data_IF_611397840651
#
_entry.id   IF_611397840651
#
_cell.length_a   1.000
_cell.length_b   1.000
_cell.length_c   1.000
_cell.angle_alpha   90.00
_cell.angle_beta   90.00
_cell.angle_gamma   90.00
#
_symmetry.space_group_name_H-M   'P 1'
#
loop_
_entity.id
_entity.type
_entity.pdbx_description
1 polymer ?
#
# COMPACT_ATOMS: atom_id res chain seq x y z
N UNK A 1 -17.63 17.45 16.48
CA UNK A 1 -16.65 17.91 15.90
C UNK A 1 -17.24 16.83 14.29
N UNK A 2 -17.30 17.55 13.61
CA UNK A 2 -17.72 16.44 12.21
C UNK A 2 -16.71 16.79 10.63
N UNK A 3 -16.84 15.34 10.26
CA UNK A 3 -16.05 15.42 8.98
C UNK A 3 -16.21 16.07 7.86
N UNK A 4 -15.43 16.97 7.02
CA UNK A 4 -15.75 18.12 6.04
C UNK A 4 -15.31 17.18 4.98
N UNK A 5 -13.85 16.66 4.75
CA UNK A 5 -13.90 15.83 3.58
C UNK A 5 -13.27 14.42 3.39
N UNK A 6 -13.40 13.55 2.95
CA UNK A 6 -13.02 12.33 2.72
C UNK A 6 -11.93 12.47 1.17
N UNK A 7 -10.96 12.04 1.18
CA UNK A 7 -10.29 12.08 -0.57
C UNK A 7 -9.09 10.66 -0.40
N UNK A 8 -9.20 9.72 -1.11
CA UNK A 8 -8.53 8.91 -1.07
C UNK A 8 -7.65 9.10 -2.88
N UNK A 9 -6.82 8.74 -2.96
CA UNK A 9 -5.40 8.72 -4.09
C UNK A 9 -4.30 7.93 -4.18
N UNK A 10 -3.89 7.61 -5.27
CA UNK A 10 -2.66 6.84 -4.99
C UNK A 10 -1.44 7.20 -5.31
N UNK A 11 -0.94 6.72 -4.36
CA UNK A 11 0.83 6.53 -4.20
C UNK A 11 1.46 5.66 -4.12
N UNK A 12 2.82 6.04 -4.47
CA UNK A 12 4.28 4.88 -4.83
C UNK A 12 4.95 5.26 -3.69
N UNK A 13 5.03 4.28 -2.89
CA UNK A 13 5.88 3.85 -1.24
C UNK A 13 7.17 3.28 -1.60
N UNK A 14 7.47 3.24 -2.97
CA UNK A 14 8.93 2.41 -3.35
C UNK A 14 9.87 3.53 -2.89
N UNK A 15 10.69 3.28 -1.94
CA UNK A 15 11.90 4.02 -1.27
C UNK A 15 12.76 4.35 -2.29
N UNK A 16 13.04 5.65 -2.52
CA UNK A 16 14.38 5.66 -2.63
C UNK A 16 15.23 6.18 -1.49
N UNK A 17 16.29 4.92 -1.33
CA UNK A 17 16.63 4.76 -0.20
C UNK A 17 18.16 5.74 -0.39
N UNK A 18 18.73 6.76 -0.01
CA UNK A 18 20.06 7.05 -0.22
C UNK A 18 20.96 6.82 0.59
N UNK A 19 20.59 6.21 2.04
CA UNK A 19 21.09 5.54 3.13
C UNK A 19 21.56 4.42 3.23
N UNK A 20 23.09 3.80 3.51
CA UNK A 20 23.01 2.45 4.04
C UNK A 20 22.03 1.95 4.54
N UNK A 21 21.11 0.96 5.01
CA UNK A 21 20.15 0.39 5.07
C UNK A 21 20.98 -0.10 6.62
N UNK A 22 20.46 0.38 7.53
CA UNK A 22 21.00 -0.82 9.39
C UNK A 22 20.92 -2.30 9.13
N UNK A 23 20.31 -2.58 8.62
CA UNK A 23 20.03 -4.05 8.41
C UNK A 23 20.47 -4.69 6.97
N UNK A 24 21.67 -5.14 6.79
CA UNK A 24 21.86 -5.61 5.74
C UNK A 24 21.07 -6.09 4.73
N UNK A 25 20.51 -5.82 3.68
CA UNK A 25 19.65 -6.14 2.50
C UNK A 25 19.89 -7.82 2.28
N UNK A 26 18.86 -8.49 2.55
CA UNK A 26 18.74 -9.86 1.64
C UNK A 26 19.22 -9.66 0.17
N UNK A 27 20.38 -10.54 -0.05
CA UNK A 27 20.98 -10.57 -1.09
C UNK A 27 20.02 -10.60 -2.36
N UNK A 28 18.55 -11.12 -1.84
CA UNK A 28 17.45 -11.01 -2.71
C UNK A 28 16.53 -9.98 -1.81
N UNK A 29 16.10 -9.03 -2.31
CA UNK A 29 15.11 -8.11 -1.36
C UNK A 29 13.31 -8.70 -1.54
N UNK A 30 13.87 -10.00 -2.56
CA UNK A 30 12.25 -10.67 -2.67
C UNK A 30 12.40 -12.14 -2.12
N UNK A 31 14.02 -12.57 -1.26
CA UNK A 31 14.47 -13.82 -1.10
C UNK A 31 13.08 -14.62 -0.07
N UNK A 32 11.94 -14.97 -0.05
CA UNK A 32 10.74 -15.86 0.30
C UNK A 32 11.26 -16.88 0.15
N UNK A 33 12.67 -17.50 -0.10
CA UNK A 33 12.36 -18.88 -0.09
C UNK A 33 12.94 -20.05 1.04
N UNK A 34 12.36 -18.83 2.48
CA UNK A 34 11.88 -19.46 3.41
C UNK A 34 9.84 -19.21 3.96
N UNK A 35 9.46 -18.25 3.21
CA UNK A 35 8.26 -17.71 3.55
C UNK A 35 6.90 -18.70 2.79
N UNK A 36 6.75 -19.71 3.37
CA UNK A 36 5.37 -20.89 2.69
C UNK A 36 4.22 -20.17 2.70
N UNK A 37 3.97 -20.58 1.20
CA UNK A 37 2.80 -20.23 0.73
C UNK A 37 2.28 -21.64 -0.21
N UNK A 38 0.85 -20.96 -0.88
CA UNK A 38 -0.01 -22.27 -1.51
C UNK A 38 1.33 -22.30 -2.92
N UNK A 39 1.57 -20.86 -3.57
CA UNK A 39 2.52 -21.27 -4.65
C UNK A 39 4.14 -21.81 -4.65
N UNK A 40 4.25 -21.97 -3.66
CA UNK A 40 5.70 -22.95 -3.24
C UNK A 40 5.65 -24.17 -4.49
N UNK A 41 4.55 -24.82 -4.50
CA UNK A 41 4.53 -25.79 -5.10
C UNK A 41 4.71 -25.12 -6.77
N UNK A 42 5.15 -24.24 -7.27
CA UNK A 42 5.55 -23.77 -8.44
C UNK A 42 6.91 -23.37 -8.37
N UNK A 43 8.00 -24.04 -8.56
CA UNK A 43 9.49 -23.64 -8.53
C UNK A 43 10.00 -22.49 -9.46
N UNK A 44 9.30 -22.30 -10.47
CA UNK A 44 9.76 -21.62 -11.73
C UNK A 44 8.60 -20.20 -11.25
N UNK A 45 8.14 -20.20 -10.34
CA UNK A 45 7.38 -18.75 -10.22
C UNK A 45 7.95 -18.14 -8.98
N UNK A 46 8.58 -17.00 -9.08
CA UNK A 46 9.10 -16.55 -7.97
C UNK A 46 7.54 -15.63 -7.14
N UNK A 47 8.05 -15.10 -6.09
CA UNK A 47 7.16 -14.29 -5.54
C UNK A 47 6.80 -12.93 -5.91
N UNK A 48 7.55 -12.04 -6.76
CA UNK A 48 7.84 -11.33 -7.30
C UNK A 48 6.40 -11.29 -8.53
N UNK A 49 6.71 -12.77 -9.03
CA UNK A 49 6.27 -12.85 -10.29
C UNK A 49 4.51 -12.93 -9.85
N UNK A 50 4.08 -13.70 -9.04
CA UNK A 50 2.23 -13.55 -8.54
C UNK A 50 1.65 -12.94 -7.52
N UNK A 51 3.10 -12.02 -6.95
CA UNK A 51 2.28 -11.00 -6.20
C UNK A 51 1.84 -9.93 -7.07
N UNK A 52 0.57 -9.19 -6.41
CA UNK A 52 -0.04 -8.16 -6.88
C UNK A 52 1.12 -6.73 -6.52
N UNK A 53 1.32 -6.28 -7.89
CA UNK A 53 2.26 -5.14 -8.17
C UNK A 53 1.35 -4.02 -8.15
N UNK A 54 0.50 -3.69 -6.77
CA UNK A 54 -0.30 -2.79 -6.68
C UNK A 54 0.35 -1.40 -6.08
N UNK A 55 0.04 0.04 -6.36
CA UNK A 55 0.68 0.53 -5.74
C UNK A 55 -0.16 0.90 -4.40
N UNK A 56 -0.33 1.58 -3.50
CA UNK A 56 -1.13 1.78 -2.38
C UNK A 56 -2.59 3.19 -2.06
N UNK A 57 -3.23 2.97 -1.84
CA UNK A 57 -4.01 3.91 -1.40
C UNK A 57 -3.93 4.36 -0.47
N UNK A 58 -3.48 6.19 -0.54
CA UNK A 58 -3.97 6.96 0.65
C UNK A 58 -4.80 7.47 1.28
N UNK A 59 -5.26 7.99 1.79
CA UNK A 59 -6.69 8.68 2.47
C UNK A 59 -6.26 9.61 3.81
N UNK A 60 -7.09 10.76 3.00
CA UNK A 60 -7.00 11.99 4.17
C UNK A 60 -7.94 12.25 4.58
N UNK A 61 -8.62 12.54 5.54
CA UNK A 61 -9.85 13.00 6.30
C UNK A 61 -9.49 14.28 6.80
N UNK A 62 -10.36 15.11 6.61
CA UNK A 62 -10.18 16.91 7.08
C UNK A 62 -11.79 17.14 7.80
N UNK A 63 -11.43 17.21 9.32
CA UNK A 63 -12.60 18.23 10.14
C UNK A 63 -13.35 19.35 9.71
N UNK A 64 -14.16 19.95 9.73
CA UNK A 64 -14.42 21.45 10.00
C UNK A 64 -13.76 22.23 10.72
N UNK A 65 -13.28 22.06 12.04
CA UNK A 65 -12.07 22.77 12.22
C UNK A 65 -10.89 22.59 12.35
N UNK A 66 -10.63 22.10 10.98
CA UNK A 66 -9.32 22.29 9.92
C UNK A 66 -8.29 21.42 10.82
N UNK A 67 -8.59 20.31 11.53
CA UNK A 67 -8.16 19.28 12.25
C UNK A 67 -7.76 17.71 10.93
N UNK A 68 -7.04 17.16 10.74
CA UNK A 68 -6.41 16.47 9.76
C UNK A 68 -6.08 14.88 10.05
N UNK A 69 -6.94 14.03 9.51
CA UNK A 69 -6.18 12.13 9.69
C UNK A 69 -5.58 11.74 7.99
N UNK A 70 -4.80 10.84 8.72
CA UNK A 70 -4.38 10.36 7.43
C UNK A 70 -4.01 8.81 7.64
N UNK A 71 -4.43 8.00 6.62
CA UNK A 71 -4.27 6.12 6.74
C UNK A 71 -3.60 6.23 5.32
N UNK A 72 -3.10 4.45 4.92
CA UNK A 72 -3.07 4.22 3.56
C UNK A 72 -3.35 2.53 3.83
N UNK A 73 -3.33 2.05 2.49
CA UNK A 73 -3.35 0.31 2.59
C UNK A 73 -2.98 0.38 1.57
N UNK A 74 -3.04 -1.20 0.84
CA UNK A 74 -3.17 -1.68 -0.24
C UNK A 74 -4.03 -1.34 -1.50
N UNK A 75 -3.31 -1.87 -2.53
CA UNK A 75 -4.38 -2.89 -3.52
C UNK A 75 -5.44 -1.13 -4.29
N UNK A 76 -4.27 0.01 -4.30
CA UNK A 76 -4.62 1.02 -5.37
C UNK A 76 -5.57 0.30 -6.96
N UNK A 77 -5.82 1.92 -6.97
CA UNK A 77 -7.09 1.70 -7.71
C UNK A 77 -8.43 1.09 -7.03
N UNK A 78 -8.45 -0.47 -6.78
CA UNK A 78 -9.82 -0.59 -6.58
C UNK A 78 -10.46 -0.04 -4.61
N UNK A 79 -8.98 0.11 -3.82
CA UNK A 79 -10.14 0.58 -2.59
C UNK A 79 -9.87 2.42 -2.73
N UNK A 80 -9.31 2.82 -3.77
CA UNK A 80 -9.53 4.42 -4.09
C UNK A 80 -10.83 4.40 -4.74
N UNK A 81 -11.43 4.01 -5.78
CA UNK A 81 -12.48 4.18 -6.62
C UNK A 81 -13.75 3.80 -5.00
N UNK A 82 -13.76 2.70 -5.02
CA UNK A 82 -14.27 2.42 -3.18
C UNK A 82 -14.89 3.25 -2.42
N UNK A 83 -13.76 3.93 -1.85
CA UNK A 83 -13.51 5.15 -1.18
C UNK A 83 -14.69 6.35 -1.57
N UNK A 84 -13.81 6.72 -2.77
CA UNK A 84 -14.37 7.99 -3.32
C UNK A 84 -15.34 7.93 -3.92
N UNK A 85 -16.03 6.66 -4.22
CA UNK A 85 -17.76 6.88 -4.98
C UNK A 85 -18.72 6.23 -4.40
N UNK A 86 -18.12 5.55 -3.12
CA UNK A 86 -19.17 5.12 -2.35
C UNK A 86 -18.71 5.16 -0.94
N UNK A 87 -18.07 5.52 -0.08
CA UNK A 87 -17.68 5.37 1.06
C UNK A 87 -17.68 6.91 1.57
N UNK A 88 -16.89 7.96 0.60
CA UNK A 88 -16.63 9.68 0.99
C UNK A 88 -18.08 10.20 0.69
N UNK A 89 -19.31 9.61 0.94
CA UNK A 89 -20.24 10.50 0.81
C UNK A 89 -21.11 10.89 1.94
N UNK A 90 -20.82 12.41 2.31
CA UNK A 90 -21.30 13.13 3.21
C UNK A 90 -22.22 14.07 3.41
#
# INVERSE_FOLDING_TARGET
MKIKSIQAFTIELKPNIKTTPRVPKSKDPFDTNGMVSPMKRYPNISRSDWSANWNRTAVIITAEDGNWGFGFTLHSGATESIINDHLSNL
#
